data_IF_419880962370
#
_entry.id   IF_419880962370
#
_cell.length_a   1.000
_cell.length_b   1.000
_cell.length_c   1.000
_cell.angle_alpha   90.00
_cell.angle_beta   90.00
_cell.angle_gamma   90.00
#
_symmetry.space_group_name_H-M   'P 1'
#
loop_
_entity.id
_entity.type
_entity.pdbx_description
1 polymer ?
#
# COMPACT_ATOMS: atom_id res chain seq x y z
N UNK A 1 -25.04 -44.74 -14.26
CA UNK A 1 -24.49 -43.86 -15.30
C UNK A 1 -24.42 -42.42 -14.54
N UNK A 2 -23.20 -42.60 -13.89
CA UNK A 2 -22.46 -40.85 -12.90
C UNK A 2 -22.42 -39.90 -13.53
N UNK A 3 -23.28 -39.22 -13.42
CA UNK A 3 -22.83 -37.03 -13.43
C UNK A 3 -21.20 -37.50 -13.55
N UNK A 4 -20.51 -37.23 -13.75
CA UNK A 4 -18.62 -36.50 -13.32
C UNK A 4 -19.19 -35.32 -13.16
N UNK A 5 -19.14 -35.23 -12.03
CA UNK A 5 -19.15 -33.45 -11.37
C UNK A 5 -17.60 -32.42 -12.16
N UNK A 6 -17.97 -31.29 -12.81
CA UNK A 6 -17.50 -30.44 -13.79
C UNK A 6 -16.53 -29.86 -12.51
N UNK A 7 -15.63 -30.20 -12.67
CA UNK A 7 -13.95 -29.40 -11.46
C UNK A 7 -14.42 -27.71 -12.10
N UNK A 8 -14.71 -27.15 -10.66
CA UNK A 8 -14.99 -25.45 -10.74
C UNK A 8 -13.94 -24.67 -10.86
N UNK A 9 -13.35 -24.47 -11.41
CA UNK A 9 -11.98 -23.51 -11.77
C UNK A 9 -12.70 -22.41 -10.86
N UNK A 10 -12.07 -22.11 -9.45
CA UNK A 10 -11.99 -20.57 -8.87
C UNK A 10 -10.96 -20.35 -9.58
N UNK A 11 -11.07 -18.96 -10.30
CA UNK A 11 -10.24 -17.66 -10.40
C UNK A 11 -10.11 -17.40 -9.54
N UNK A 12 -8.83 -16.80 -9.22
CA UNK A 12 -8.37 -15.96 -8.02
C UNK A 12 -8.97 -14.69 -8.48
N UNK A 13 -9.35 -13.59 -7.23
CA UNK A 13 -9.69 -12.57 -8.22
C UNK A 13 -8.32 -11.73 -7.76
N UNK A 14 -7.61 -10.73 -8.85
CA UNK A 14 -6.58 -9.93 -8.49
C UNK A 14 -6.98 -8.80 -7.53
N UNK A 15 -6.22 -8.81 -6.82
CA UNK A 15 -6.02 -7.63 -5.25
C UNK A 15 -5.31 -6.82 -5.68
N UNK A 16 -4.90 -5.71 -4.96
CA UNK A 16 -3.87 -4.58 -5.14
C UNK A 16 -3.05 -5.01 -3.80
N UNK A 17 -1.78 -4.90 -4.16
CA UNK A 17 -0.98 -5.33 -3.27
C UNK A 17 -1.10 -4.31 -1.56
N UNK A 18 -0.87 -5.07 -0.58
CA UNK A 18 -0.55 -4.44 0.65
C UNK A 18 0.34 -4.22 1.19
N UNK A 19 2.02 -4.49 0.47
CA UNK A 19 2.99 -4.64 0.99
C UNK A 19 3.77 -3.68 0.19
N UNK A 20 4.36 -2.29 0.22
CA UNK A 20 4.77 -1.93 -0.30
C UNK A 20 6.64 -1.67 0.13
N UNK A 21 7.34 -1.00 -0.80
CA UNK A 21 8.87 -1.32 -0.58
C UNK A 21 9.51 0.23 -0.28
N UNK A 22 10.32 0.24 0.56
CA UNK A 22 10.86 1.57 1.45
C UNK A 22 11.61 2.03 0.27
N UNK A 23 12.18 2.96 0.03
CA UNK A 23 13.02 4.31 -1.04
C UNK A 23 14.21 4.35 -0.31
N UNK A 24 14.16 4.32 1.34
CA UNK A 24 15.22 4.20 1.87
C UNK A 24 16.07 3.52 2.77
N UNK A 25 15.48 2.06 2.34
CA UNK A 25 16.13 0.68 2.99
C UNK A 25 16.13 -0.64 1.75
N UNK A 26 15.20 -0.16 1.19
CA UNK A 26 14.79 -1.21 0.38
C UNK A 26 14.00 -2.56 0.52
N UNK A 27 13.70 -2.90 1.83
CA UNK A 27 12.68 -3.75 2.61
C UNK A 27 11.01 -3.13 1.99
N UNK A 28 10.20 -4.28 1.99
CA UNK A 28 8.76 -4.21 2.01
C UNK A 28 8.12 -4.41 3.08
N UNK A 29 8.57 -3.38 3.84
CA UNK A 29 8.13 -3.17 5.41
C UNK A 29 7.05 -1.45 5.51
N UNK A 30 6.74 -1.02 4.55
CA UNK A 30 5.66 0.11 4.65
C UNK A 30 4.11 -0.11 5.39
N UNK A 31 3.78 0.28 6.32
CA UNK A 31 2.40 0.26 6.11
C UNK A 31 1.82 1.18 6.52
N UNK A 32 0.85 1.59 5.82
CA UNK A 32 0.07 2.70 5.87
C UNK A 32 -1.47 2.84 6.86
N UNK A 33 -1.38 3.81 7.63
CA UNK A 33 -2.68 3.83 8.49
C UNK A 33 -3.40 5.01 8.05
N UNK A 34 -4.60 4.63 7.20
CA UNK A 34 -5.63 6.15 6.85
C UNK A 34 -6.64 6.14 8.19
N UNK A 35 -6.59 7.00 8.61
CA UNK A 35 -7.34 7.49 9.77
C UNK A 35 -9.05 7.69 9.46
N UNK A 36 -9.86 6.77 9.59
CA UNK A 36 -11.04 6.87 8.72
C UNK A 36 -11.76 8.35 9.67
N UNK A 37 -11.95 9.64 8.95
CA UNK A 37 -12.76 10.96 9.12
C UNK A 37 -12.10 11.88 9.48
N UNK A 38 -10.60 11.67 9.27
CA UNK A 38 -9.69 12.86 9.05
C UNK A 38 -8.95 12.49 8.03
N UNK A 39 -8.57 13.26 7.01
CA UNK A 39 -8.04 13.29 5.62
C UNK A 39 -6.85 13.27 5.68
N UNK A 40 -5.66 12.56 6.79
CA UNK A 40 -4.57 12.48 7.43
C UNK A 40 -4.48 10.66 6.90
N UNK A 41 -3.62 10.51 6.37
CA UNK A 41 -2.49 8.87 6.31
C UNK A 41 -1.19 9.00 6.99
N UNK A 42 -0.90 8.02 7.79
CA UNK A 42 0.44 7.72 8.52
C UNK A 42 1.11 6.67 7.60
N UNK A 43 2.14 7.05 6.95
CA UNK A 43 3.27 5.76 6.64
C UNK A 43 4.03 5.62 7.27
N UNK A 44 4.29 4.42 7.66
CA UNK A 44 5.23 4.19 8.96
C UNK A 44 5.92 3.25 8.02
N UNK A 45 7.25 2.86 8.24
CA UNK A 45 8.30 1.86 7.90
C UNK A 45 8.79 0.89 8.95
N UNK A 46 8.05 -0.47 8.91
CA UNK A 46 8.34 -1.12 9.83
C UNK A 46 10.12 -1.69 9.96
N UNK A 47 10.96 -1.13 9.38
CA UNK A 47 12.63 -1.70 9.36
C UNK A 47 13.28 -0.79 9.48
N UNK A 48 13.34 0.79 9.08
CA UNK A 48 14.07 1.61 9.12
C UNK A 48 13.26 3.05 10.30
N UNK A 49 12.30 2.54 10.68
CA UNK A 49 11.55 3.52 11.38
C UNK A 49 11.21 5.06 11.00
N UNK A 50 11.16 5.46 9.37
CA UNK A 50 10.46 6.24 8.93
C UNK A 50 8.98 6.27 9.44
N UNK A 51 8.88 7.66 9.85
CA UNK A 51 7.49 7.88 10.01
C UNK A 51 6.74 8.98 9.51
N UNK A 52 5.84 9.39 8.19
CA UNK A 52 5.91 10.76 7.71
C UNK A 52 4.10 10.67 8.14
N UNK A 53 3.38 11.99 7.75
CA UNK A 53 1.93 12.14 7.85
C UNK A 53 1.22 13.03 6.41
N UNK A 54 0.66 12.26 5.80
CA UNK A 54 0.79 13.09 4.38
C UNK A 54 -0.92 13.04 5.04
N UNK A 55 -1.41 13.87 4.04
CA UNK A 55 -3.30 14.49 3.65
C UNK A 55 -3.55 12.98 2.97
N UNK A 56 -4.57 13.11 2.88
CA UNK A 56 -5.83 11.85 1.75
C UNK A 56 -6.65 11.94 1.66
N UNK A 57 -7.23 11.93 0.73
CA UNK A 57 -8.83 11.59 0.40
C UNK A 57 -9.69 10.40 0.62
N UNK A 58 -10.53 10.12 1.32
CA UNK A 58 -11.08 8.93 1.47
C UNK A 58 -11.71 8.26 0.42
N UNK A 59 -11.12 9.00 -0.56
CA UNK A 59 -11.65 8.06 -2.18
C UNK A 59 -9.93 7.16 -2.66
N UNK A 60 -9.02 7.45 -1.80
CA UNK A 60 -7.40 6.92 -2.14
C UNK A 60 -7.16 5.36 -1.31
N UNK A 61 -6.78 4.90 -2.31
CA UNK A 61 -6.65 3.61 -1.70
C UNK A 61 -4.86 3.77 -1.23
N UNK A 62 -4.10 2.79 -0.62
CA UNK A 62 -3.28 2.57 0.19
C UNK A 62 -2.07 2.69 -0.60
N UNK A 63 -2.38 2.58 -1.98
CA UNK A 63 -1.08 2.91 -3.09
C UNK A 63 -0.49 4.03 -3.27
N UNK A 64 -1.70 4.84 -3.48
CA UNK A 64 -1.81 6.23 -3.97
C UNK A 64 -1.23 7.08 -2.26
N UNK A 65 -1.66 6.76 -1.51
CA UNK A 65 -1.00 7.09 -0.12
C UNK A 65 0.54 7.08 0.00
N UNK A 66 0.96 5.59 -1.05
CA UNK A 66 2.34 5.37 -0.84
C UNK A 66 3.20 6.33 -2.01
N UNK A 67 2.43 5.80 -3.15
CA UNK A 67 3.07 6.85 -4.19
C UNK A 67 3.44 8.45 -3.70
N UNK A 68 2.52 8.79 -3.48
CA UNK A 68 2.33 10.56 -3.40
C UNK A 68 3.55 10.94 -1.97
N UNK A 69 3.42 10.22 -1.15
CA UNK A 69 5.00 9.70 -0.07
C UNK A 69 6.31 9.75 -0.66
N UNK A 70 6.03 8.70 -1.53
CA UNK A 70 7.49 8.21 -1.95
C UNK A 70 8.25 9.67 -2.93
N UNK A 71 7.27 9.97 -3.69
CA UNK A 71 7.36 11.08 -4.75
C UNK A 71 8.14 12.25 -3.60
N UNK A 72 7.39 12.41 -2.79
CA UNK A 72 7.34 13.87 -1.42
C UNK A 72 9.40 13.18 -1.17
N UNK A 73 9.24 11.81 -0.85
CA UNK A 73 10.80 11.59 -0.36
C UNK A 73 11.79 11.63 -1.43
N UNK A 74 11.64 10.92 -2.75
CA UNK A 74 12.66 11.27 -3.53
C UNK A 74 12.93 13.05 -4.20
N UNK A 75 12.06 13.60 -3.86
CA UNK A 75 11.44 15.36 -4.35
C UNK A 75 13.02 15.95 -3.39
N UNK A 76 12.79 15.27 -2.14
CA UNK A 76 13.56 16.17 -0.87
C UNK A 76 15.03 15.44 -0.95
N UNK A 77 15.46 14.12 -1.68
CA UNK A 77 16.31 13.30 -1.59
C UNK A 77 17.53 14.10 -2.56
N UNK A 78 16.62 14.55 -3.93
CA UNK A 78 17.79 15.08 -5.35
C UNK A 78 18.20 16.78 -4.92
N UNK A 79 17.77 17.48 -3.90
CA UNK A 79 17.90 19.00 -4.07
C UNK A 79 19.35 18.81 -3.07
#
# INVERSE_FOLDING_TARGET
MGRRRRKVVRIPKKRLPKVFLCPKCGREAIRVIQVKGSNLATVTCGACGLKDTVQTVPAWAPVDVYSTWADKYYKSVSA
#
